data_IF_801386720010
#
_entry.id   IF_801386720010
#
_cell.length_a   1.000
_cell.length_b   1.000
_cell.length_c   1.000
_cell.angle_alpha   90.00
_cell.angle_beta   90.00
_cell.angle_gamma   90.00
#
_symmetry.space_group_name_H-M   'P 1'
#
loop_
_entity.id
_entity.type
_entity.pdbx_description
1 polymer ?
#
# COMPACT_ATOMS: atom_id res chain seq x y z
N UNK A 1 -8.52 -27.81 -0.37
CA UNK A 1 -6.78 -27.82 -1.46
C UNK A 1 -6.12 -26.36 -1.91
N UNK A 2 -6.77 -25.63 -2.42
CA UNK A 2 -6.54 -24.42 -2.47
C UNK A 2 -6.01 -23.29 -1.83
N UNK A 3 -6.27 -23.11 -0.24
CA UNK A 3 -6.12 -22.92 0.64
C UNK A 3 -4.70 -23.03 1.35
N UNK A 4 -4.32 -24.02 1.21
CA UNK A 4 -3.25 -24.59 1.99
C UNK A 4 -1.77 -23.76 1.35
N UNK A 5 -1.92 -23.45 0.08
CA UNK A 5 -1.19 -22.80 -0.71
C UNK A 5 -1.17 -20.92 -0.55
N UNK A 6 -2.35 -20.64 0.21
CA UNK A 6 -2.00 -19.57 0.47
C UNK A 6 -1.49 -19.44 1.81
N UNK A 7 -1.86 -20.06 2.61
CA UNK A 7 -1.21 -20.42 4.01
C UNK A 7 0.34 -20.08 3.87
N UNK A 8 1.21 -20.94 2.76
CA UNK A 8 2.06 -21.24 2.89
C UNK A 8 3.13 -19.86 2.26
N UNK A 9 2.24 -18.88 1.45
CA UNK A 9 2.46 -17.48 1.36
C UNK A 9 2.68 -16.72 2.04
N UNK A 10 2.09 -17.00 3.30
CA UNK A 10 1.87 -15.87 4.72
C UNK A 10 2.78 -16.36 5.63
N UNK A 11 2.91 -17.75 6.17
CA UNK A 11 3.70 -18.23 7.03
C UNK A 11 5.25 -18.71 6.74
N UNK A 12 6.08 -17.86 7.34
CA UNK A 12 7.24 -18.15 7.34
C UNK A 12 8.37 -17.41 5.93
N UNK A 13 7.29 -16.52 5.09
CA UNK A 13 7.90 -15.67 4.21
C UNK A 13 7.28 -14.29 4.84
N UNK A 14 8.36 -13.35 4.38
CA UNK A 14 8.56 -11.52 4.84
C UNK A 14 7.41 -10.75 3.93
N UNK A 15 6.34 -10.04 4.51
CA UNK A 15 5.47 -9.75 4.11
C UNK A 15 5.20 -8.00 4.00
N UNK A 16 5.09 -7.10 3.05
CA UNK A 16 5.23 -6.11 3.13
C UNK A 16 3.37 -5.55 3.47
N UNK A 17 3.07 -5.99 4.29
CA UNK A 17 1.55 -5.53 4.84
C UNK A 17 1.22 -5.04 5.57
N UNK A 18 -0.17 -4.34 5.90
CA UNK A 18 -0.11 -3.38 6.87
C UNK A 18 -0.77 -4.60 7.91
N UNK A 19 -0.30 -4.35 9.73
CA UNK A 19 -1.04 -5.60 10.57
C UNK A 19 -2.05 -5.77 10.69
N UNK A 20 -3.28 -5.09 10.57
CA UNK A 20 -4.34 -5.23 11.02
C UNK A 20 -5.17 -5.67 9.87
N UNK A 21 -4.76 -5.87 8.58
CA UNK A 21 -4.90 -6.78 7.38
C UNK A 21 -4.75 -7.96 7.25
N UNK A 22 -3.03 -8.38 7.97
CA UNK A 22 -2.95 -9.81 7.77
C UNK A 22 -3.76 -10.67 9.31
N UNK A 23 -4.03 -9.69 10.28
CA UNK A 23 -4.72 -10.42 11.10
C UNK A 23 -6.36 -10.78 10.34
N UNK A 24 -6.93 -10.37 9.77
CA UNK A 24 -7.95 -10.44 9.22
C UNK A 24 -7.86 -11.37 8.52
N UNK A 25 -6.80 -11.36 7.32
CA UNK A 25 -6.29 -12.69 6.74
C UNK A 25 -6.26 -14.12 7.11
N UNK A 26 -5.36 -13.64 7.96
CA UNK A 26 -5.48 -14.79 9.71
C UNK A 26 -6.16 -15.62 10.15
N UNK A 27 -7.54 -14.78 9.93
CA UNK A 27 -8.96 -15.13 11.02
C UNK A 27 -9.46 -15.86 9.70
N UNK A 28 -9.74 -15.38 8.31
CA UNK A 28 -10.42 -16.06 7.46
C UNK A 28 -9.49 -17.45 7.20
N UNK A 29 -8.25 -17.53 6.68
CA UNK A 29 -7.66 -18.62 6.84
C UNK A 29 -7.61 -19.74 7.89
N UNK A 30 -7.46 -18.80 9.29
CA UNK A 30 -7.15 -19.97 10.63
C UNK A 30 -8.07 -21.32 10.45
N UNK A 31 -9.39 -20.91 10.46
CA UNK A 31 -9.97 -22.31 10.54
C UNK A 31 -10.16 -23.00 9.09
N UNK A 32 -9.50 -22.64 7.55
CA UNK A 32 -9.34 -23.59 6.94
C UNK A 32 -7.79 -24.01 6.84
N UNK A 33 -6.81 -23.83 7.50
CA UNK A 33 -5.62 -24.35 7.75
C UNK A 33 -5.29 -24.88 9.61
N UNK A 34 -6.24 -25.14 10.14
CA UNK A 34 -6.39 -25.94 11.40
C UNK A 34 -6.01 -24.47 12.30
N UNK A 35 -5.91 -23.61 12.69
CA UNK A 35 -6.07 -22.34 13.33
C UNK A 35 -7.54 -22.35 14.31
N UNK A 36 -7.65 -21.54 15.50
CA UNK A 36 -8.91 -21.25 15.85
C UNK A 36 -10.22 -20.78 15.00
N UNK A 37 -11.63 -20.93 14.93
CA UNK A 37 -11.89 -19.93 14.31
C UNK A 37 -12.63 -18.80 14.96
N UNK A 38 -12.10 -17.80 14.08
CA UNK A 38 -12.80 -16.66 14.15
C UNK A 38 -14.27 -16.19 12.87
N UNK A 39 -15.14 -16.04 14.09
CA UNK A 39 -16.92 -15.85 13.12
C UNK A 39 -16.79 -14.58 12.55
N UNK A 40 -16.28 -14.33 11.06
CA UNK A 40 -15.81 -13.24 10.65
C UNK A 40 -16.76 -13.25 9.07
N UNK A 41 -17.61 -12.58 8.67
CA UNK A 41 -18.59 -12.75 7.46
C UNK A 41 -17.34 -12.50 6.19
N UNK A 42 -17.59 -13.71 5.35
CA UNK A 42 -16.45 -13.97 3.81
C UNK A 42 -16.75 -12.10 3.32
N UNK A 43 -15.61 -11.04 2.60
CA UNK A 43 -16.03 -10.14 2.27
C UNK A 43 -16.31 -10.72 0.49
N UNK A 44 -17.35 -9.68 0.03
CA UNK A 44 -18.12 -9.75 -1.27
C UNK A 44 -16.99 -9.70 -2.28
N UNK A 45 -16.85 -10.34 -3.11
CA UNK A 45 -15.91 -10.08 -4.11
C UNK A 45 -15.91 -8.75 -4.93
N UNK A 46 -14.95 -7.93 -5.45
CA UNK A 46 -15.03 -6.52 -5.58
C UNK A 46 -15.11 -7.03 -7.24
N UNK A 47 -16.11 -5.95 -7.38
CA UNK A 47 -16.58 -5.65 -9.02
C UNK A 47 -15.19 -5.77 -9.93
N UNK A 48 -15.10 -6.74 -10.97
CA UNK A 48 -13.72 -5.99 -12.01
C UNK A 48 -14.08 -4.50 -12.11
N UNK A 49 -13.40 -4.28 -11.98
CA UNK A 49 -12.99 -2.61 -12.57
C UNK A 49 -12.15 -3.09 -14.13
N UNK A 50 -12.12 -3.45 -15.33
CA UNK A 50 -11.70 -3.20 -16.24
C UNK A 50 -11.16 -1.51 -16.92
N UNK A 51 -9.68 -1.42 -16.36
CA UNK A 51 -9.13 -0.36 -16.50
C UNK A 51 -9.52 0.40 -18.12
N UNK A 52 -10.22 1.72 -18.47
CA UNK A 52 -11.07 1.81 -19.65
C UNK A 52 -9.95 3.27 -19.71
N UNK A 53 -9.39 3.44 -20.93
CA UNK A 53 -9.66 4.73 -21.40
C UNK A 53 -9.99 6.12 -21.31
N UNK A 54 -10.10 6.87 -19.77
CA UNK A 54 -10.98 7.76 -20.01
C UNK A 54 -11.05 8.90 -21.59
N UNK A 55 -11.87 9.64 -22.33
CA UNK A 55 -11.74 10.61 -22.91
C UNK A 55 -10.56 11.45 -22.82
N UNK A 56 -10.19 11.61 -21.88
CA UNK A 56 -8.79 12.62 -21.63
C UNK A 56 -7.81 12.07 -22.13
N UNK A 57 -7.82 10.76 -22.50
CA UNK A 57 -5.94 10.31 -22.91
C UNK A 57 -5.79 9.69 -21.52
N UNK A 58 -6.38 9.65 -20.25
CA UNK A 58 -5.70 9.45 -19.12
C UNK A 58 -5.97 7.29 -18.69
N UNK A 59 -5.36 6.36 -18.50
CA UNK A 59 -5.44 5.31 -18.67
C UNK A 59 -5.48 5.01 -16.59
N UNK A 60 -6.72 4.63 -16.51
CA UNK A 60 -6.68 4.57 -14.95
C UNK A 60 -6.50 2.69 -14.44
N UNK A 61 -5.53 2.60 -13.87
CA UNK A 61 -5.13 1.45 -13.69
C UNK A 61 -5.34 1.21 -11.70
N UNK A 62 -6.49 0.22 -11.90
CA UNK A 62 -7.00 0.24 -10.28
C UNK A 62 -5.76 -0.59 -9.77
N UNK A 63 -5.28 -0.41 -8.08
CA UNK A 63 -4.04 -1.30 -7.45
C UNK A 63 -5.42 -1.70 -6.40
N UNK A 64 -5.97 -2.22 -5.96
CA UNK A 64 -6.65 -2.73 -5.13
C UNK A 64 -6.73 -3.80 -4.46
N UNK A 65 -6.93 -3.90 -3.08
CA UNK A 65 -7.00 -5.24 -2.71
C UNK A 65 -5.63 -5.43 -2.41
N UNK A 66 -5.50 -7.13 -1.29
CA UNK A 66 -3.73 -7.43 -0.90
C UNK A 66 -2.86 -8.11 -2.27
N UNK A 67 -1.59 -7.21 -2.29
CA UNK A 67 -1.08 -7.58 -3.60
C UNK A 67 -0.09 -9.09 -3.88
N UNK A 68 -0.08 -9.66 -4.54
CA UNK A 68 0.39 -10.90 -4.62
C UNK A 68 1.72 -10.90 -5.78
N UNK A 69 2.81 -11.98 -5.70
CA UNK A 69 3.51 -11.68 -7.21
C UNK A 69 2.57 -12.03 -8.12
N UNK A 70 1.70 -13.49 -8.03
CA UNK A 70 1.06 -13.65 -8.92
C UNK A 70 -0.46 -14.73 -8.40
N UNK A 71 -1.51 -14.26 -9.48
CA UNK A 71 -2.77 -15.07 -8.79
C UNK A 71 -2.96 -16.20 -9.68
N UNK A 72 -3.20 -17.34 -9.07
CA UNK A 72 -3.14 -18.47 -10.02
C UNK A 72 -5.21 -19.08 -9.53
N UNK A 73 -5.82 -18.89 -10.97
CA UNK A 73 -7.27 -19.20 -10.73
C UNK A 73 -8.15 -18.96 -9.87
N UNK A 74 -8.52 -19.34 -9.19
CA UNK A 74 -9.26 -18.91 -8.13
C UNK A 74 -9.20 -17.80 -7.16
N UNK A 75 -7.93 -17.52 -6.97
CA UNK A 75 -7.28 -16.65 -5.93
C UNK A 75 -7.75 -15.08 -6.47
N UNK A 76 -8.20 -14.99 -8.06
CA UNK A 76 -8.70 -13.47 -8.25
C UNK A 76 -10.04 -13.10 -7.74
N UNK A 77 -10.96 -14.09 -7.57
CA UNK A 77 -11.89 -13.96 -6.70
C UNK A 77 -11.89 -13.45 -5.13
N UNK A 78 -10.51 -13.63 -4.46
CA UNK A 78 -10.91 -13.63 -2.82
C UNK A 78 -10.01 -12.24 -3.01
N UNK A 79 -9.96 -11.22 -3.67
CA UNK A 79 -9.78 -9.99 -3.36
C UNK A 79 -8.01 -9.77 -3.48
N UNK A 80 -7.47 -10.32 -4.14
CA UNK A 80 -6.05 -10.44 -4.70
C UNK A 80 -6.09 -9.81 -5.67
N UNK A 81 -4.53 -9.42 -5.69
CA UNK A 81 -4.17 -8.40 -7.53
C UNK A 81 -2.44 -8.95 -6.87
N UNK A 82 -2.03 -9.00 -8.52
CA UNK A 82 -0.74 -9.23 -8.34
C UNK A 82 -0.13 -8.85 -9.27
N UNK A 83 1.44 -9.00 -8.90
CA UNK A 83 1.87 -7.53 -9.29
C UNK A 83 2.16 -8.04 -11.06
N UNK A 84 2.01 -9.24 -11.44
CA UNK A 84 2.31 -9.29 -13.20
C UNK A 84 1.17 -8.59 -13.87
N UNK A 85 -0.31 -8.71 -12.76
CA UNK A 85 -1.36 -8.22 -13.68
C UNK A 85 -0.86 -6.48 -13.72
N UNK A 86 -0.98 -5.78 -12.81
CA UNK A 86 -0.47 -4.48 -12.43
C UNK A 86 0.79 -4.02 -13.97
N UNK A 87 1.84 -4.93 -13.59
CA UNK A 87 2.54 -4.71 -15.00
C UNK A 87 2.45 -4.70 -16.20
N UNK A 88 1.24 -5.88 -16.90
CA UNK A 88 0.81 -5.82 -18.14
C UNK A 88 -0.02 -5.01 -18.22
N UNK A 89 -0.78 -4.57 -17.47
CA UNK A 89 -1.70 -3.08 -17.66
C UNK A 89 -0.79 -1.82 -17.81
N UNK A 90 -0.41 -2.12 -17.24
CA UNK A 90 0.78 -0.79 -17.65
C UNK A 90 1.61 -0.69 -18.53
N UNK A 91 2.05 -1.79 -19.09
CA UNK A 91 2.61 -2.12 -20.82
C UNK A 91 1.66 -1.70 -21.61
N UNK A 92 0.44 -2.36 -21.50
CA UNK A 92 -0.84 -1.86 -22.13
C UNK A 92 -1.07 -0.30 -22.55
N UNK A 93 -0.75 0.34 -21.32
CA UNK A 93 -1.10 1.39 -21.30
C UNK A 93 0.32 2.61 -22.13
N UNK A 94 1.17 2.03 -22.10
CA UNK A 94 2.31 2.48 -22.53
C UNK A 94 2.60 2.28 -24.09
N UNK A 95 2.03 1.00 -24.82
CA UNK A 95 1.86 0.83 -25.96
C UNK A 95 0.89 1.29 -26.46
N UNK A 96 -0.54 1.99 -25.83
CA UNK A 96 -1.62 2.49 -26.46
C UNK A 96 -1.30 4.12 -26.71
N UNK A 97 -1.62 4.65 -28.04
CA UNK A 97 -1.21 5.76 -28.56
C UNK A 97 -2.32 6.45 -27.78
N UNK A 98 -3.45 6.00 -27.97
CA UNK A 98 -4.53 7.12 -27.30
C UNK A 98 -3.96 7.53 -25.88
N UNK A 99 -3.38 7.00 -25.20
CA UNK A 99 -2.93 6.95 -23.78
C UNK A 99 -1.56 7.87 -23.60
N UNK A 100 -2.19 9.07 -23.22
CA UNK A 100 -1.32 10.44 -22.57
C UNK A 100 -0.90 10.24 -21.81
N UNK A 101 -1.18 9.98 -20.16
CA UNK A 101 -0.66 9.46 -19.11
C UNK A 101 -1.44 8.37 -18.57
N UNK A 102 -1.30 7.85 -17.30
CA UNK A 102 -1.30 6.94 -16.43
C UNK A 102 -1.60 7.06 -15.26
N UNK A 103 -3.30 6.84 -14.13
CA UNK A 103 -3.12 7.27 -12.96
C UNK A 103 -3.16 5.93 -12.29
N UNK A 104 -2.81 5.42 -11.40
CA UNK A 104 -2.61 4.42 -9.93
C UNK A 104 -3.81 4.73 -9.06
N UNK A 105 -4.83 4.18 -8.89
CA UNK A 105 -5.78 4.42 -8.43
C UNK A 105 -6.02 3.07 -7.02
N UNK A 106 -5.43 3.65 -5.98
CA UNK A 106 -4.59 2.48 -4.91
C UNK A 106 -5.33 2.77 -3.87
N UNK A 107 -5.93 1.44 -3.27
CA UNK A 107 -6.91 0.96 -2.82
C UNK A 107 -6.33 -0.47 -2.08
N UNK A 108 -5.01 0.09 -1.35
CA UNK A 108 -4.86 -1.37 -0.57
C UNK A 108 -3.50 -1.95 0.53
N UNK A 109 -3.89 -2.42 1.09
CA UNK A 109 -2.87 -2.51 2.36
C UNK A 109 -1.43 -3.11 2.61
N UNK A 110 -1.20 -3.30 0.68
CA UNK A 110 -0.09 -3.97 0.70
C UNK A 110 0.05 -5.55 0.20
N UNK A 111 0.90 -6.43 0.84
CA UNK A 111 0.86 -7.73 0.43
C UNK A 111 2.40 -8.75 0.54
N UNK A 112 2.40 -9.04 -0.50
CA UNK A 112 3.83 -9.99 -0.38
C UNK A 112 5.09 -8.48 -1.13
N UNK A 113 6.57 -9.24 -0.23
CA UNK A 113 7.54 -8.56 -0.29
C UNK A 113 8.26 -8.79 -1.84
N UNK A 114 8.08 -10.27 -2.16
CA UNK A 114 8.64 -10.49 -3.85
C UNK A 114 8.16 -9.93 -4.66
N UNK A 115 9.14 -9.63 -5.53
CA UNK A 115 8.60 -8.74 -6.87
C UNK A 115 7.60 -7.26 -7.02
N UNK A 116 8.04 -6.81 -5.62
CA UNK A 116 7.46 -5.55 -5.41
C UNK A 116 8.19 -4.25 -5.71
N UNK A 117 9.55 -4.66 -5.61
CA UNK A 117 10.65 -3.31 -5.93
C UNK A 117 10.96 -3.05 -7.21
N UNK A 118 10.80 -4.43 -7.77
CA UNK A 118 10.80 -4.77 -9.50
C UNK A 118 9.50 -3.90 -9.89
N UNK A 119 8.33 -4.19 -9.62
CA UNK A 119 7.34 -3.14 -10.42
C UNK A 119 7.49 -1.80 -9.78
N UNK A 120 7.75 -1.29 -8.69
CA UNK A 120 8.00 -0.10 -8.56
C UNK A 120 8.76 0.47 -9.52
N UNK A 121 10.13 -0.15 -9.33
CA UNK A 121 11.46 0.20 -10.76
C UNK A 121 10.97 0.44 -12.24
N UNK A 122 10.25 -0.53 -12.58
CA UNK A 122 9.11 -0.25 -13.44
C UNK A 122 8.21 0.56 -13.70
N UNK A 123 7.61 1.24 -12.54
CA UNK A 123 6.48 2.32 -12.80
C UNK A 123 7.27 3.79 -12.85
N UNK A 124 8.73 3.55 -11.69
CA UNK A 124 9.20 4.64 -12.36
C UNK A 124 10.14 4.98 -13.53
N UNK A 125 10.15 3.96 -14.45
CA UNK A 125 10.94 3.94 -15.52
C UNK A 125 9.49 4.01 -16.86
N UNK A 126 8.68 3.77 -16.15
CA UNK A 126 7.07 3.88 -17.18
C UNK A 126 7.40 5.89 -17.09
N UNK A 127 7.61 6.65 -16.46
CA UNK A 127 7.00 8.06 -16.10
C UNK A 127 8.15 8.75 -16.74
N UNK A 128 9.16 8.11 -17.66
CA UNK A 128 9.99 8.94 -18.36
C UNK A 128 9.10 8.56 -19.98
N UNK A 129 8.75 7.57 -19.92
CA UNK A 129 7.82 7.82 -21.17
C UNK A 129 6.43 8.07 -21.11
N UNK A 130 5.92 7.99 -20.65
CA UNK A 130 4.35 9.29 -20.07
C UNK A 130 4.17 9.13 -18.92
N UNK A 131 3.80 10.28 -18.25
CA UNK A 131 3.78 10.69 -16.54
C UNK A 131 2.63 9.46 -16.39
N UNK A 132 3.09 8.63 -15.36
CA UNK A 132 2.38 8.09 -14.16
C UNK A 132 2.14 8.89 -12.63
N UNK A 133 1.02 9.13 -12.62
CA UNK A 133 0.58 9.61 -11.57
C UNK A 133 0.08 8.49 -9.83
N UNK A 134 0.14 8.83 -9.03
CA UNK A 134 -0.83 7.61 -8.08
C UNK A 134 -1.81 8.74 -7.27
N UNK A 135 -3.27 8.15 -6.67
CA UNK A 135 -3.89 8.78 -5.87
C UNK A 135 -4.53 7.86 -4.66
N UNK A 136 -4.48 7.58 -3.74
CA UNK A 136 -4.50 6.84 -2.81
C UNK A 136 -5.82 7.79 -2.43
N UNK A 137 -6.84 6.57 -2.58
CA UNK A 137 -8.25 6.46 -3.07
C UNK A 137 -8.94 6.33 -1.11
N UNK A 138 -8.48 5.66 -0.64
CA UNK A 138 -8.88 5.25 0.31
C UNK A 138 -7.01 4.81 1.35
N UNK A 139 -6.61 3.89 0.83
CA UNK A 139 -5.03 3.14 1.37
C UNK A 139 -4.05 2.83 -0.03
N UNK A 140 -2.98 3.47 0.75
CA UNK A 140 -1.66 2.88 -0.33
C UNK A 140 -0.74 2.49 0.92
N UNK A 141 -0.70 1.27 1.55
CA UNK A 141 0.29 1.24 2.52
C UNK A 141 1.27 0.08 2.22
N UNK A 142 2.23 0.03 2.84
CA UNK A 142 3.34 -0.72 2.61
C UNK A 142 3.82 -1.42 1.24
N UNK A 143 3.58 -2.27 0.88
CA UNK A 143 4.08 -3.03 -0.54
C UNK A 143 2.92 -1.64 -1.76
N UNK A 144 1.77 -1.41 -1.33
CA UNK A 144 1.13 -0.46 -2.06
C UNK A 144 1.94 0.71 -2.35
N UNK A 145 2.43 1.39 -1.07
CA UNK A 145 3.17 2.67 -0.93
C UNK A 145 4.73 2.73 -1.61
N UNK A 146 5.04 1.57 -1.60
CA UNK A 146 6.52 1.15 -2.85
C UNK A 146 6.27 1.79 -4.49
N UNK A 147 4.53 0.94 -4.88
CA UNK A 147 4.32 1.07 -5.99
C UNK A 147 3.74 2.77 -6.07
N UNK A 148 2.95 3.14 -5.01
CA UNK A 148 2.81 4.19 -5.57
C UNK A 148 3.95 5.53 -5.03
N UNK A 149 4.81 5.61 -4.64
CA UNK A 149 5.80 6.30 -4.15
C UNK A 149 6.61 6.10 -5.53
N UNK A 150 6.69 5.06 -6.70
CA UNK A 150 7.35 4.87 -7.71
C UNK A 150 6.87 6.41 -8.55
N UNK A 151 5.70 6.54 -8.70
CA UNK A 151 4.77 7.86 -9.56
C UNK A 151 5.82 8.75 -9.81
N UNK A 152 5.66 10.05 -10.70
CA UNK A 152 6.23 10.84 -10.23
C UNK A 152 5.00 12.17 -9.62
N UNK A 153 4.02 12.06 -8.60
CA UNK A 153 3.08 12.46 -8.10
C UNK A 153 2.02 11.51 -7.26
N UNK A 154 2.46 11.90 -5.95
CA UNK A 154 1.50 10.96 -5.28
C UNK A 154 0.30 11.78 -4.20
N UNK A 155 -1.11 11.81 -5.18
CA UNK A 155 -1.98 12.49 -3.99
C UNK A 155 -2.63 11.46 -3.35
N UNK A 156 -4.00 11.88 -2.15
CA UNK A 156 -4.38 11.04 -1.40
C UNK A 156 -5.66 12.37 -1.29
N UNK A 157 -7.08 11.47 -1.33
CA UNK A 157 -7.79 11.69 -0.63
C UNK A 157 -8.12 12.06 1.21
N UNK A 158 -8.75 13.12 1.24
CA UNK A 158 -8.98 13.47 2.85
C UNK A 158 -9.09 12.65 3.59
N UNK A 159 -9.95 11.55 3.82
CA UNK A 159 -9.37 10.93 4.36
C UNK A 159 -8.58 9.71 4.42
N UNK A 160 -8.19 9.33 3.30
CA UNK A 160 -7.04 8.75 2.70
C UNK A 160 -5.63 8.40 4.04
N UNK A 161 -5.12 7.45 3.66
CA UNK A 161 -3.83 7.37 4.62
C UNK A 161 -2.71 6.27 3.46
N UNK A 162 -1.44 7.01 3.70
CA UNK A 162 -0.21 6.23 3.07
C UNK A 162 0.87 5.93 4.05
N UNK A 163 1.79 4.93 3.97
CA UNK A 163 3.27 4.96 4.36
C UNK A 163 3.12 2.99 5.42
N UNK A 164 2.96 2.98 6.09
CA UNK A 164 3.15 1.40 6.89
C UNK A 164 4.38 0.76 5.73
N UNK A 165 5.59 2.01 5.95
CA UNK A 165 7.27 1.68 4.88
C UNK A 165 7.97 0.69 6.32
N UNK A 166 7.38 -0.41 6.23
CA UNK A 166 7.96 -1.64 7.06
C UNK A 166 7.88 -3.20 6.25
N UNK A 167 8.40 -3.95 7.05
CA UNK A 167 8.30 -5.78 6.60
C UNK A 167 7.88 -6.45 7.73
N UNK A 168 7.13 -7.47 7.96
CA UNK A 168 6.95 -8.70 9.09
C UNK A 168 6.97 -9.77 8.59
N UNK A 169 7.21 -10.70 8.89
CA UNK A 169 7.58 -12.34 8.98
C UNK A 169 6.79 -12.74 10.16
N UNK A 170 6.13 -13.97 9.81
CA UNK A 170 5.27 -14.50 10.95
C UNK A 170 5.75 -16.06 10.75
N UNK A 171 5.94 -16.64 12.51
CA UNK A 171 5.84 -18.20 12.22
C UNK A 171 4.98 -18.75 13.38
N UNK A 172 4.50 -20.08 12.44
CA UNK A 172 2.78 -20.03 13.71
C UNK A 172 3.82 -21.22 14.10
N UNK A 173 4.07 -21.72 15.63
CA UNK A 173 4.02 -22.64 16.47
C UNK A 173 2.84 -23.46 16.83
N UNK A 174 2.55 -24.76 16.05
CA UNK A 174 1.47 -25.71 16.40
C UNK A 174 1.90 -26.88 17.12
N UNK A 175 3.12 -26.79 18.27
CA UNK A 175 3.19 -27.99 18.76
C UNK A 175 2.47 -28.53 19.72
N UNK A 176 1.98 -27.12 20.59
CA UNK A 176 0.82 -27.94 21.40
C UNK A 176 -0.63 -28.01 20.81
N UNK A 177 -1.09 -27.81 19.69
CA UNK A 177 -2.00 -28.45 19.04
C UNK A 177 -1.64 -30.19 18.25
N UNK A 178 -0.78 -29.69 17.56
CA UNK A 178 -0.08 -31.25 17.00
C UNK A 178 0.19 -32.47 18.62
N UNK A 179 0.10 -31.94 19.79
CA UNK A 179 0.44 -32.96 20.81
C UNK A 179 -1.14 -33.12 21.68
N UNK A 180 -2.04 -32.41 21.08
CA UNK A 180 -3.72 -32.44 21.76
C UNK A 180 -4.01 -33.49 20.94
N UNK A 181 -3.43 -33.68 19.44
CA UNK A 181 -4.28 -34.54 18.48
C UNK A 181 -3.16 -35.69 18.03
N UNK A 182 -2.69 -35.93 18.97
CA UNK A 182 -1.69 -37.07 19.42
C UNK A 182 -0.88 -37.38 18.11
N UNK A 183 -0.69 -36.25 17.52
CA UNK A 183 0.72 -36.24 16.82
C UNK A 183 2.44 -35.76 17.57
N UNK A 184 3.73 -36.44 16.87
CA UNK A 184 4.83 -35.97 17.24
C UNK A 184 5.34 -36.30 15.68
N UNK A 185 5.95 -34.71 15.64
CA UNK A 185 6.66 -34.61 14.18
C UNK A 185 7.75 -34.31 14.60
N UNK A 186 8.87 -35.79 13.83
CA UNK A 186 10.43 -35.87 14.18
C UNK A 186 10.86 -35.92 12.52
N UNK A 187 11.50 -34.60 12.40
CA UNK A 187 11.78 -34.37 11.45
C UNK A 187 14.02 -35.31 11.09
N UNK A 188 13.93 -35.76 9.70
CA UNK A 188 15.28 -35.96 9.96
C UNK A 188 15.71 -35.16 8.22
N UNK A 189 16.47 -34.64 8.63
CA UNK A 189 17.30 -33.93 7.40
C UNK A 189 18.52 -33.31 7.31
N UNK A 190 19.41 -33.13 6.57
CA UNK A 190 20.67 -32.87 5.93
C UNK A 190 21.01 -31.35 5.66
N UNK A 191 21.38 -30.42 6.68
CA UNK A 191 21.65 -28.98 5.98
C UNK A 191 21.41 -28.20 7.47
N UNK A 192 21.96 -27.45 8.21
CA UNK A 192 21.57 -27.21 9.72
C UNK A 192 20.42 -25.90 9.66
N UNK A 193 20.11 -25.47 8.41
CA UNK A 193 18.44 -24.52 8.01
C UNK A 193 18.01 -25.14 7.52
N UNK A 194 17.56 -26.74 7.31
CA UNK A 194 16.57 -27.04 6.36
C UNK A 194 15.47 -27.14 7.35
N UNK A 195 15.20 -27.45 8.06
CA UNK A 195 13.97 -27.31 9.66
C UNK A 195 13.51 -26.25 9.62
N UNK A 196 14.65 -24.96 9.07
CA UNK A 196 14.37 -23.45 10.24
C UNK A 196 12.58 -23.20 9.27
N UNK A 197 12.07 -22.49 9.94
CA UNK A 197 10.48 -22.02 10.59
C UNK A 197 9.89 -23.22 9.89
N UNK A 198 9.72 -24.68 10.44
CA UNK A 198 8.93 -25.45 10.99
C UNK A 198 7.74 -25.22 11.94
N UNK A 199 6.35 -25.59 11.60
CA UNK A 199 5.53 -25.31 12.35
C UNK A 199 4.52 -25.85 12.87
N UNK A 200 5.89 -27.81 13.29
CA UNK A 200 5.65 -28.42 14.23
C UNK A 200 6.41 -27.90 15.56
N UNK A 201 7.26 -26.88 15.84
CA UNK A 201 8.22 -26.72 17.04
C UNK A 201 8.14 -25.26 17.14
N UNK A 202 8.79 -25.07 18.22
CA UNK A 202 9.41 -23.21 18.81
C UNK A 202 10.26 -22.69 17.78
N UNK A 203 10.15 -21.65 17.18
CA UNK A 203 11.14 -20.99 16.47
C UNK A 203 12.36 -21.37 17.10
N UNK A 204 13.66 -21.71 16.56
CA UNK A 204 15.13 -21.67 17.25
C UNK A 204 15.62 -20.76 17.23
N UNK A 205 16.64 -19.92 18.25
CA UNK A 205 17.52 -18.75 18.21
C UNK A 205 17.84 -18.31 16.68
N UNK A 206 18.78 -19.71 16.18
CA UNK A 206 19.18 -19.51 14.98
C UNK A 206 18.19 -19.64 13.77
N UNK A 207 16.95 -20.16 13.62
CA UNK A 207 15.87 -19.69 12.74
C UNK A 207 15.55 -18.02 12.79
N UNK A 208 15.22 -17.59 14.63
CA UNK A 208 14.76 -16.13 14.72
C UNK A 208 15.80 -15.14 13.94
N UNK A 209 17.20 -15.54 14.05
CA UNK A 209 18.21 -14.97 13.45
C UNK A 209 18.47 -14.19 12.17
N UNK A 210 18.00 -15.69 11.23
CA UNK A 210 17.72 -16.26 9.57
C UNK A 210 16.87 -14.94 9.67
N UNK A 211 15.57 -15.12 10.18
CA UNK A 211 14.32 -14.87 9.97
C UNK A 211 14.35 -13.04 9.70
N UNK A 212 14.99 -12.64 10.81
CA UNK A 212 15.19 -11.16 11.25
C UNK A 212 15.79 -10.77 9.91
N UNK A 213 17.42 -11.27 10.28
CA UNK A 213 18.12 -11.16 9.08
C UNK A 213 17.70 -10.51 7.44
N UNK A 214 16.74 -11.45 6.84
CA UNK A 214 16.14 -11.30 5.97
C UNK A 214 14.85 -9.92 6.11
N UNK A 215 14.29 -9.86 7.46
CA UNK A 215 13.09 -8.66 7.56
C UNK A 215 14.02 -7.11 7.53
N UNK A 216 15.17 -7.53 7.75
CA UNK A 216 16.04 -6.18 8.25
C UNK A 216 16.85 -5.52 6.44
N UNK A 217 16.90 -6.96 5.92
CA UNK A 217 17.45 -6.77 4.45
C UNK A 217 16.37 -5.91 3.28
N UNK A 218 15.11 -6.65 3.66
CA UNK A 218 14.25 -5.97 3.02
C UNK A 218 13.55 -4.65 3.11
N UNK A 219 13.75 -3.96 4.83
CA UNK A 219 13.27 -3.29 4.96
C UNK A 219 14.56 -2.14 4.78
N UNK A 220 15.59 -2.46 4.79
CA UNK A 220 16.75 -1.58 4.19
C UNK A 220 16.51 -1.28 2.50
N UNK A 221 16.22 -2.26 1.75
CA UNK A 221 15.72 -2.24 -0.03
C UNK A 221 14.14 -1.21 -0.01
N UNK A 222 13.68 -1.39 0.93
CA UNK A 222 12.17 -0.70 0.98
C UNK A 222 12.52 0.77 1.34
N UNK A 223 12.80 1.30 2.23
CA UNK A 223 13.27 2.93 2.94
C UNK A 223 14.31 3.24 2.29
N UNK A 224 15.09 3.03 1.42
CA UNK A 224 16.41 3.24 0.25
C UNK A 224 15.13 3.27 -0.47
N UNK A 225 14.43 2.67 -1.16
CA UNK A 225 13.83 2.96 -2.53
C UNK A 225 12.81 3.64 -2.33
N UNK A 226 11.96 4.40 -1.26
CA UNK A 226 11.25 5.19 -0.88
C UNK A 226 12.10 6.52 -0.58
N UNK A 227 13.27 6.01 -0.07
CA UNK A 227 14.01 8.03 0.31
C UNK A 227 14.35 8.33 -1.65
N UNK A 228 14.89 7.31 -2.20
CA UNK A 228 15.13 7.81 -3.82
C UNK A 228 13.71 8.15 -4.60
N UNK A 229 12.95 7.64 -4.53
CA UNK A 229 11.62 7.70 -5.35
C UNK A 229 11.08 9.17 -4.39
N UNK A 230 11.28 9.63 -4.06
CA UNK A 230 10.53 10.55 -2.68
C UNK A 230 11.15 11.91 -2.86
N UNK A 231 12.50 11.86 -3.12
CA UNK A 231 13.39 12.64 -2.83
C UNK A 231 13.73 13.52 -1.43
N UNK A 232 13.31 12.03 -0.38
CA UNK A 232 13.33 11.86 0.91
C UNK A 232 14.81 11.73 1.48
N UNK A 233 15.47 12.20 2.73
CA UNK A 233 16.72 11.26 3.43
C UNK A 233 15.97 9.92 4.13
N UNK A 234 16.80 8.84 3.93
CA UNK A 234 16.42 7.42 4.30
C UNK A 234 16.00 7.30 6.23
N UNK A 235 17.02 8.57 6.37
CA UNK A 235 16.97 8.83 8.45
C UNK A 235 15.31 8.70 8.33
N UNK A 236 15.15 10.37 7.51
CA UNK A 236 13.90 10.46 7.50
C UNK A 236 12.60 9.32 7.22
N UNK A 237 12.79 8.48 6.54
CA UNK A 237 11.72 7.18 5.83
C UNK A 237 11.72 6.26 7.21
N UNK A 238 13.06 6.12 7.44
CA UNK A 238 13.07 4.93 8.74
C UNK A 238 12.41 5.83 9.90
N UNK A 239 12.79 7.27 10.20
CA UNK A 239 12.10 7.98 11.41
C UNK A 239 10.46 7.48 11.32
N UNK A 240 10.07 7.01 10.40
CA UNK A 240 8.13 6.98 9.78
C UNK A 240 8.06 5.40 11.18
N UNK A 241 9.53 4.77 11.72
CA UNK A 241 8.53 3.31 12.36
C UNK A 241 7.36 2.70 11.80
N UNK A 242 7.42 2.61 10.49
CA UNK A 242 6.32 1.68 9.89
C UNK A 242 4.52 2.52 9.86
N UNK A 243 4.81 3.69 10.42
CA UNK A 243 3.31 4.55 10.80
C UNK A 243 2.76 4.85 9.39
N UNK A 244 1.45 5.02 9.89
CA UNK A 244 0.07 5.37 8.89
C UNK A 244 0.10 6.50 9.25
N UNK A 245 0.25 7.46 8.17
CA UNK A 245 -0.47 8.58 7.65
C UNK A 245 -1.16 9.60 6.89
N UNK A 246 -2.11 10.31 7.49
CA UNK A 246 -3.67 10.43 6.82
C UNK A 246 -3.45 11.80 6.31
N UNK A 247 -4.26 12.29 5.38
CA UNK A 247 -4.26 13.33 4.79
C UNK A 247 -3.09 14.55 4.66
N UNK A 248 -3.61 15.73 5.11
CA UNK A 248 -2.02 16.58 4.93
C UNK A 248 -0.80 15.87 6.05
N UNK A 249 -1.47 15.37 7.14
CA UNK A 249 -0.08 14.67 7.86
C UNK A 249 0.60 13.96 6.92
N UNK A 250 0.46 13.12 6.12
CA UNK A 250 1.24 12.25 5.17
C UNK A 250 1.67 13.42 3.52
N UNK A 251 1.13 14.23 3.55
CA UNK A 251 1.71 15.64 2.88
C UNK A 251 3.13 16.23 3.56
N UNK A 252 2.91 16.77 5.20
CA UNK A 252 3.93 17.08 5.65
C UNK A 252 5.23 16.19 6.24
N UNK A 253 4.62 15.04 6.05
CA UNK A 253 6.19 13.95 6.05
C UNK A 253 6.73 13.89 4.38
N UNK A 254 6.49 14.02 3.59
CA UNK A 254 7.11 14.21 2.48
C UNK A 254 6.47 12.72 1.51
N UNK A 255 5.38 12.25 2.49
CA UNK A 255 4.98 11.21 1.97
C UNK A 255 3.91 11.40 0.55
N UNK A 256 3.61 12.29 0.73
CA UNK A 256 2.54 12.58 -0.38
C UNK A 256 2.42 13.94 -0.81
N UNK A 257 2.30 14.16 -1.99
CA UNK A 257 2.31 15.83 -2.63
C UNK A 257 1.01 17.04 -2.72
N UNK A 258 0.17 15.94 -2.42
CA UNK A 258 -1.01 16.92 -2.03
C UNK A 258 -2.04 16.22 -1.68
N UNK A 259 -3.47 16.93 -1.03
CA UNK A 259 -4.62 16.06 -0.38
C UNK A 259 -5.54 16.84 -1.75
N UNK A 260 -6.61 15.82 -2.41
CA UNK A 260 -7.56 16.13 -2.87
C UNK A 260 -8.62 15.38 -3.37
N UNK A 261 -9.85 15.73 -3.68
CA UNK A 261 -10.78 14.47 -4.43
C UNK A 261 -9.88 13.89 -5.75
N UNK A 262 -10.71 12.29 -6.19
CA UNK A 262 -10.29 12.20 -7.45
C UNK A 262 -10.78 12.93 -8.61
N UNK A 263 -11.20 13.36 -8.76
CA UNK A 263 -12.03 14.03 -10.02
C UNK A 263 -11.31 15.20 -9.90
N UNK A 264 -10.50 15.63 -9.07
CA UNK A 264 -9.60 16.53 -9.01
C UNK A 264 -8.27 16.53 -9.91
N UNK A 265 -7.49 14.64 -8.98
CA UNK A 265 -6.45 14.78 -9.91
C UNK A 265 -6.73 14.41 -10.96
N UNK A 266 -8.05 14.05 -10.95
CA UNK A 266 -8.01 13.31 -12.77
C UNK A 266 -7.99 14.84 -13.89
N UNK A 267 -8.95 15.93 -13.30
CA UNK A 267 -8.98 17.38 -14.07
C UNK A 267 -7.63 17.98 -13.86
N UNK A 268 -6.63 17.71 -12.69
CA UNK A 268 -5.13 18.05 -12.70
C UNK A 268 -4.35 17.77 -13.41
N UNK A 269 -4.41 16.47 -13.83
CA UNK A 269 -3.40 15.49 -14.60
C UNK A 269 -3.89 15.58 -16.10
N UNK A 270 -5.03 15.89 -16.71
CA UNK A 270 -5.30 16.35 -17.93
C UNK A 270 -4.85 17.43 -18.22
N UNK A 271 -4.96 18.41 -17.46
CA UNK A 271 -4.35 19.49 -17.28
C UNK A 271 -2.63 19.52 -17.61
N UNK A 272 -2.41 19.17 -16.87
CA UNK A 272 -0.74 18.63 -16.95
C UNK A 272 -0.31 18.35 -18.23
N UNK A 273 -1.27 17.34 -18.98
CA UNK A 273 -1.13 16.61 -20.26
C UNK A 273 -1.17 17.43 -21.40
N UNK A 274 -2.22 18.31 -21.30
CA UNK A 274 -2.48 19.02 -22.10
C UNK A 274 -1.61 20.34 -22.05
N UNK A 275 -0.55 20.75 -21.72
CA UNK A 275 0.37 21.93 -20.74
C UNK A 275 1.81 20.87 -21.67
N UNK A 276 2.21 20.12 -21.37
CA UNK A 276 3.00 18.82 -22.05
C UNK A 276 3.06 18.72 -23.07
N UNK A 277 1.97 18.79 -23.95
CA UNK A 277 1.44 18.41 -24.65
C UNK A 277 1.35 19.68 -26.01
N UNK A 278 1.30 21.06 -25.28
CA UNK A 278 1.30 22.44 -26.15
C UNK A 278 3.38 22.83 -25.79
N UNK A 279 3.86 22.02 -25.14
CA UNK A 279 5.41 22.46 -24.56
C UNK A 279 5.75 21.39 -25.87
N UNK A 280 5.42 20.30 -26.78
CA UNK A 280 6.23 19.60 -27.00
C UNK A 280 5.76 19.82 -28.47
N UNK A 281 4.88 20.42 -28.95
CA UNK A 281 4.29 21.55 -30.50
C UNK A 281 5.44 21.75 -31.62
N UNK A 282 5.70 21.21 -32.07
CA UNK A 282 6.88 22.33 -33.13
C UNK A 282 6.75 24.07 -32.80
N UNK A 283 7.20 24.78 -32.69
CA UNK A 283 7.20 26.17 -33.30
C UNK A 283 7.22 26.36 -34.46
N UNK A 284 6.50 25.61 -35.24
CA UNK A 284 6.52 25.75 -36.74
C UNK A 284 5.41 26.72 -37.22
N UNK A 285 4.06 27.25 -36.25
CA UNK A 285 3.47 28.04 -36.34
C UNK A 285 3.67 29.69 -36.06
N UNK A 286 4.46 30.17 -35.79
CA UNK A 286 5.25 31.63 -35.36
C UNK A 286 6.32 31.61 -36.81
N UNK A 287 6.82 31.16 -37.25
CA UNK A 287 7.57 31.75 -38.15
C UNK A 287 6.91 31.93 -39.55
N UNK A 288 5.82 31.37 -39.67
CA UNK A 288 4.88 31.63 -41.20
C UNK A 288 4.15 33.46 -40.75
N UNK A 289 4.08 33.58 -39.92
CA UNK A 289 3.19 34.92 -39.92
C UNK A 289 4.24 35.89 -39.50
N UNK A 290 5.67 35.83 -39.33
CA UNK A 290 6.49 36.76 -39.63
C UNK A 290 7.28 36.92 -40.83
N UNK A 291 7.00 36.05 -41.87
CA UNK A 291 7.56 35.99 -43.15
C UNK A 291 6.43 36.72 -43.57
N UNK A 292 5.07 36.73 -43.60
CA UNK A 292 4.27 37.65 -44.06
C UNK A 292 4.09 39.00 -44.04
N UNK A 293 4.63 39.37 -42.89
CA UNK A 293 4.64 40.80 -42.41
C UNK A 293 5.87 41.05 -43.16
N UNK A 294 6.88 40.37 -42.96
CA UNK A 294 8.21 40.96 -44.09
C UNK A 294 8.56 40.96 -45.55
N UNK A 295 7.36 40.05 -46.23
CA UNK A 295 7.14 40.30 -47.52
C UNK A 295 5.89 41.61 -47.77
N UNK A 296 5.49 42.02 -46.90
CA UNK A 296 5.09 42.93 -47.35
C UNK A 296 5.67 44.87 -46.68
N UNK A 297 6.82 44.27 -46.21
CA UNK A 297 7.68 45.57 -45.90
C UNK A 297 8.99 45.66 -47.23
N UNK A 298 9.04 45.12 -47.44
CA UNK A 298 10.13 44.55 -49.10
C UNK A 298 9.52 45.31 -50.03
N UNK A 299 8.04 45.24 -50.36
CA UNK A 299 7.71 46.03 -51.41
C UNK A 299 7.67 47.94 -51.35
N UNK A 300 7.55 48.18 -50.11
CA UNK A 300 7.56 49.91 -49.75
C UNK A 300 8.65 50.83 -49.89
N UNK A 301 10.10 49.93 -50.11
CA UNK A 301 11.21 50.68 -49.80
C UNK A 301 12.45 50.25 -50.57
N UNK A 302 12.70 50.67 -52.06
CA UNK A 302 13.32 50.52 -53.43
C UNK A 302 13.08 51.79 -53.45
N UNK A 303 13.38 53.09 -52.94
CA UNK A 303 14.08 54.30 -53.64
C UNK A 303 15.37 54.39 -52.51
N UNK A 304 16.35 54.92 -53.31
CA UNK A 304 17.32 55.96 -52.64
C UNK A 304 18.70 55.29 -51.67
N UNK A 305 19.44 54.95 -52.78
CA UNK A 305 20.99 55.55 -52.47
C UNK A 305 21.85 55.61 -51.30
N UNK A 306 23.13 54.57 -51.35
CA UNK A 306 24.52 54.83 -51.29
C UNK A 306 24.45 55.37 -49.79
N UNK A 307 25.92 54.73 -49.72
CA UNK A 307 27.64 55.47 -49.26
C UNK A 307 27.75 54.93 -47.88
N UNK A 308 28.82 54.31 -47.58
CA UNK A 308 30.21 53.92 -46.86
C UNK A 308 30.66 53.32 -45.48
N UNK A 309 31.02 52.23 -45.74
CA UNK A 309 32.17 52.02 -45.45
C UNK A 309 33.13 52.51 -43.90
N UNK A 310 32.88 51.38 -42.89
CA UNK A 310 34.18 51.29 -42.45
C UNK A 310 33.96 50.40 -41.33
N UNK A 311 35.02 49.42 -41.33
CA UNK A 311 35.07 47.80 -40.64
C UNK A 311 36.44 48.40 -39.50
N UNK A 312 37.24 47.79 -38.71
CA UNK A 312 36.88 47.03 -37.58
C UNK A 312 38.05 47.71 -36.53
N UNK A 313 37.89 47.17 -35.33
CA UNK A 313 38.70 46.58 -34.33
C UNK A 313 38.35 46.18 -32.72
N UNK A 314 38.33 45.31 -32.29
CA UNK A 314 39.76 44.60 -31.91
C UNK A 314 39.60 44.65 -30.25
N UNK A 315 39.64 43.12 -29.82
CA UNK A 315 40.69 43.11 -28.90
C UNK A 315 40.13 43.60 -26.78
N UNK A 316 39.78 42.18 -26.32
CA UNK A 316 40.60 41.35 -25.68
C UNK A 316 41.09 41.69 -24.12
N UNK A 317 40.56 40.59 -23.48
CA UNK A 317 41.11 40.25 -21.97
C UNK A 317 40.87 41.10 -20.76
N UNK A 318 40.51 40.96 -19.65
CA UNK A 318 41.27 39.52 -18.63
C UNK A 318 40.44 39.04 -17.53
N UNK A 319 40.36 38.10 -17.20
CA UNK A 319 40.38 37.98 -15.27
C UNK A 319 41.80 37.54 -14.71
N UNK A 320 42.13 38.14 -13.77
CA UNK A 320 41.74 36.87 -12.64
C UNK A 320 41.43 37.57 -11.18
N UNK A 321 41.05 36.07 -10.11
CA UNK A 321 41.62 35.80 -8.82
C UNK A 321 41.62 36.17 -7.89
N UNK A 322 41.45 35.81 -6.83
CA UNK A 322 42.09 35.49 -5.45
C UNK A 322 41.22 36.07 -4.38
N UNK A 323 40.85 35.61 -3.61
CA UNK A 323 41.37 35.00 -2.07
C UNK A 323 40.10 35.26 -0.69
N UNK A 324 40.19 34.15 -0.23
CA UNK A 324 39.42 33.72 1.26
C UNK A 324 41.02 34.22 2.02
N UNK A 325 40.75 35.03 3.47
CA UNK A 325 40.57 33.88 4.31
C UNK A 325 40.03 33.82 5.91
N UNK A 326 39.29 32.54 6.32
CA UNK A 326 39.39 32.85 8.07
C UNK A 326 39.33 33.51 9.14
N UNK A 327 38.04 33.10 9.93
CA UNK A 327 38.64 33.21 11.48
C UNK A 327 37.49 32.73 12.37
N UNK A 328 37.66 31.65 13.01
CA UNK A 328 36.70 31.25 14.37
C UNK A 328 37.59 31.86 15.68
N UNK A 329 37.78 31.16 16.80
CA UNK A 329 36.34 30.95 17.55
C UNK A 329 36.25 32.14 18.77
N UNK A 330 35.83 32.07 19.90
CA UNK A 330 35.43 30.74 20.59
C UNK A 330 34.24 30.55 22.27
N UNK A 331 34.58 28.92 22.37
CA UNK A 331 33.88 28.60 23.37
C UNK A 331 33.66 29.71 24.47
N UNK A 332 32.62 29.38 25.39
CA UNK A 332 32.45 29.46 26.98
C UNK A 332 31.35 28.38 27.50
N UNK A 333 32.08 27.52 27.95
CA UNK A 333 31.08 26.59 29.03
C UNK A 333 30.42 27.55 30.03
N UNK A 334 29.46 26.60 30.02
CA UNK A 334 28.70 26.61 31.45
C UNK A 334 27.87 25.83 31.81
N UNK A 335 27.87 24.57 32.29
CA UNK A 335 27.01 23.43 33.60
C UNK A 335 26.27 24.58 34.36
N UNK A 336 25.61 23.83 34.13
CA UNK A 336 24.65 23.66 35.74
C UNK A 336 23.26 22.81 35.59
N UNK A 337 23.37 21.93 36.90
CA UNK A 337 22.38 20.60 37.24
C UNK A 337 21.20 21.09 37.41
N UNK A 338 20.08 20.01 37.37
CA UNK A 338 18.91 20.00 37.41
C UNK A 338 18.23 20.47 39.28
N UNK A 339 17.35 21.61 39.24
CA UNK A 339 16.45 21.52 40.16
C UNK A 339 15.18 20.60 39.96
N UNK A 340 15.02 19.91 40.76
CA UNK A 340 13.60 18.69 41.22
C UNK A 340 12.47 19.80 41.19
N UNK A 341 11.18 20.20 40.29
CA UNK A 341 10.08 20.94 41.36
C UNK A 341 8.76 19.47 40.28
N UNK A 342 8.57 18.98 41.98
CA UNK A 342 7.36 18.53 42.11
C UNK A 342 6.25 19.21 41.23
N UNK A 343 5.42 18.86 40.25
CA UNK A 343 4.15 19.16 40.12
C UNK A 343 2.86 18.60 39.81
N UNK A 344 1.73 19.35 40.96
CA UNK A 344 0.88 18.42 40.99
C UNK A 344 -0.25 18.07 39.88
N UNK A 345 -1.42 17.28 39.46
CA UNK A 345 -1.75 16.70 38.16
C UNK A 345 -2.43 17.85 37.67
N UNK A 346 -2.04 18.62 36.85
CA UNK A 346 -2.82 19.17 35.45
C UNK A 346 -4.03 18.10 35.30
N UNK A 347 -5.17 19.40 35.02
CA UNK A 347 -6.59 18.84 34.53
C UNK A 347 -6.38 18.27 32.97
N UNK A 348 -6.88 17.31 32.78
CA UNK A 348 -7.16 16.70 31.42
C UNK A 348 -7.67 17.74 30.44
N UNK A 349 -6.89 18.34 29.26
CA UNK A 349 -7.86 18.74 28.20
C UNK A 349 -9.32 18.11 27.89
N UNK A 350 -9.81 19.12 27.24
CA UNK A 350 -11.24 18.41 27.06
C UNK A 350 -11.21 17.89 25.68
N UNK A 351 -10.33 18.05 25.00
CA UNK A 351 -10.43 16.62 23.66
C UNK A 351 -9.91 15.22 23.56
N UNK A 352 -9.75 14.81 25.18
CA UNK A 352 -9.46 13.65 25.41
C UNK A 352 -10.47 12.78 25.93
N UNK A 353 -11.95 13.59 26.29
CA UNK A 353 -13.25 13.16 26.59
C UNK A 353 -14.00 13.31 25.42
N UNK A 354 -13.88 13.63 24.46
CA UNK A 354 -14.93 13.02 23.44
C UNK A 354 -14.25 12.21 22.36
N UNK A 355 -12.94 11.71 22.21
CA UNK A 355 -12.42 10.40 22.01
C UNK A 355 -12.43 9.42 22.32
N UNK A 356 -12.71 9.69 23.39
CA UNK A 356 -12.92 8.34 25.27
C UNK A 356 -14.56 8.00 24.57
N UNK A 357 -15.14 9.09 24.49
CA UNK A 357 -16.78 8.76 24.15
C UNK A 357 -16.74 8.26 23.23
N UNK A 358 -16.60 8.91 22.06
CA UNK A 358 -16.67 8.07 20.58
C UNK A 358 -15.90 6.80 20.83
N UNK A 359 -15.12 6.18 21.23
CA UNK A 359 -14.37 4.82 21.31
C UNK A 359 -15.58 3.48 22.37
N UNK A 360 -16.54 4.28 22.81
CA UNK A 360 -17.25 3.75 24.02
C UNK A 360 -18.39 3.22 23.11
N UNK A 361 -19.05 4.22 22.32
CA UNK A 361 -19.69 4.34 21.45
C UNK A 361 -19.59 3.47 20.25
N UNK A 362 -18.85 2.67 19.83
CA UNK A 362 -17.92 2.23 18.92
C UNK A 362 -18.16 0.88 19.08
N UNK A 363 -17.35 0.48 20.42
CA UNK A 363 -17.69 -0.69 21.73
C UNK A 363 -18.94 -0.98 21.65
N UNK A 364 -19.67 -0.49 21.57
CA UNK A 364 -21.18 -0.65 21.74
C UNK A 364 -22.00 -1.43 20.70
N UNK A 365 -21.54 -0.04 19.52
CA UNK A 365 -22.20 -0.95 18.38
C UNK A 365 -21.54 -1.94 17.74
N UNK A 366 -20.39 -2.36 18.17
CA UNK A 366 -19.66 -3.56 17.66
C UNK A 366 -20.31 -4.73 18.38
N UNK A 367 -20.83 -4.69 19.56
CA UNK A 367 -21.05 -5.81 20.81
C UNK A 367 -22.77 -6.03 20.39
N UNK A 368 -23.49 -4.81 19.30
CA UNK A 368 -24.72 -5.16 19.37
C UNK A 368 -25.60 -4.30 20.47
N UNK A 369 -25.19 -4.00 20.98
CA UNK A 369 -25.37 -3.00 22.40
C UNK A 369 -25.31 -1.98 22.55
N UNK A 370 -26.16 -0.68 21.35
CA UNK A 370 -25.84 0.40 20.97
C UNK A 370 -26.76 1.32 22.11
N UNK A 371 -27.44 0.58 22.81
CA UNK A 371 -28.77 1.24 23.87
C UNK A 371 -27.85 1.06 25.35
N UNK A 372 -26.82 0.57 24.93
CA UNK A 372 -26.26 0.86 26.71
C UNK A 372 -24.88 1.83 26.33
N UNK A 373 -24.86 2.65 24.81
CA UNK A 373 -23.58 3.66 24.99
C UNK A 373 -24.33 4.73 25.72
N UNK A 374 -25.48 5.40 26.61
CA UNK A 374 -25.75 6.10 26.95
C UNK A 374 -25.18 6.03 28.41
N UNK A 375 -25.48 4.80 29.19
CA UNK A 375 -25.11 4.45 30.37
C UNK A 375 -23.46 4.12 30.98
N UNK A 376 -23.27 3.41 29.59
CA UNK A 376 -21.38 3.75 29.98
C UNK A 376 -20.98 5.61 29.77
N UNK A 377 -21.26 5.94 28.95
CA UNK A 377 -20.75 7.53 28.89
C UNK A 377 -21.49 8.14 30.57
N UNK A 378 -22.22 7.82 30.98
CA UNK A 378 -22.74 8.62 32.07
C UNK A 378 -22.14 7.99 33.43
N UNK A 379 -21.93 7.14 33.62
CA UNK A 379 -21.48 6.27 34.42
C UNK A 379 -19.80 6.92 34.75
N UNK A 380 -19.39 7.57 33.32
CA UNK A 380 -17.66 7.99 33.29
C UNK A 380 -16.32 6.77 33.43
N UNK A 381 -17.87 5.49 32.94
CA UNK A 381 -16.72 4.17 32.82
C UNK A 381 -15.42 4.16 31.45
N UNK A 382 -14.41 3.74 31.70
CA UNK A 382 -13.28 3.83 30.91
C UNK A 382 -14.11 2.96 29.40
N UNK A 383 -13.08 3.10 28.57
CA UNK A 383 -12.74 2.45 27.55
C UNK A 383 -12.76 0.50 28.18
N UNK A 384 -11.56 0.46 28.49
CA UNK A 384 -11.47 -0.68 29.32
C UNK A 384 -12.60 -1.61 30.12
N UNK A 385 -13.29 -0.68 30.93
CA UNK A 385 -14.40 -1.23 32.13
C UNK A 385 -15.23 -1.39 30.66
N UNK A 386 -15.68 -0.80 29.99
CA UNK A 386 -17.02 -1.27 28.70
C UNK A 386 -16.82 -2.24 28.32
N UNK A 387 -15.28 -2.23 27.29
CA UNK A 387 -14.87 -3.72 26.96
C UNK A 387 -14.99 -4.94 27.63
N UNK A 388 -14.52 -4.64 28.96
CA UNK A 388 -15.01 -6.12 30.05
C UNK A 388 -16.36 -6.27 30.24
N UNK A 389 -16.94 -5.22 30.58
CA UNK A 389 -18.63 -5.58 30.38
C UNK A 389 -19.73 -5.85 30.04
N UNK A 390 -18.89 -5.53 28.86
CA UNK A 390 -19.67 -5.99 27.06
C UNK A 390 -18.98 -7.62 27.33
N UNK A 391 -17.54 -7.70 27.42
CA UNK A 391 -17.52 -9.01 27.27
C UNK A 391 -18.11 -10.20 28.09
N UNK A 392 -18.56 -9.84 29.28
CA UNK A 392 -18.93 -10.60 30.74
C UNK A 392 -20.62 -10.46 30.15
N UNK A 393 -21.21 -9.73 29.58
CA UNK A 393 -22.39 -9.58 29.39
C UNK A 393 -22.87 -10.70 28.35
N UNK A 394 -22.05 -11.10 27.14
CA UNK A 394 -21.57 -11.98 26.07
C UNK A 394 -21.43 -13.53 26.45
N UNK A 395 -20.73 -13.15 27.54
CA UNK A 395 -20.45 -14.52 28.38
C UNK A 395 -21.81 -15.18 28.90
N UNK A 396 -22.46 -14.04 29.38
CA UNK A 396 -23.71 -14.38 30.46
C UNK A 396 -24.69 -14.85 29.66
N UNK A 397 -24.66 -14.54 28.31
CA UNK A 397 -25.78 -14.89 27.26
C UNK A 397 -25.78 -16.66 27.29
N UNK A 398 -26.88 -17.12 27.59
CA UNK A 398 -27.12 -18.45 27.08
C UNK A 398 -26.38 -18.92 25.64
N UNK A 399 -25.83 -20.07 25.99
CA UNK A 399 -25.71 -20.59 24.22
C UNK A 399 -26.85 -20.68 23.47
N UNK A 400 -26.61 -20.38 22.53
CA UNK A 400 -27.65 -20.79 21.05
C UNK A 400 -27.65 -22.58 21.11
N UNK A 401 -27.57 -23.17 21.72
CA UNK A 401 -27.88 -24.48 20.61
C UNK A 401 -27.97 -24.58 19.58
N UNK A 402 -27.24 -24.73 18.39
CA UNK A 402 -27.71 -24.80 17.10
C UNK A 402 -28.30 -26.52 17.37
N UNK A 403 -29.46 -26.94 17.32
CA UNK A 403 -30.01 -28.05 17.42
C UNK A 403 -29.80 -28.06 15.89
N UNK A 404 -28.75 -28.38 15.00
CA UNK A 404 -29.26 -29.28 13.50
C UNK A 404 -29.66 -30.55 13.64
N UNK A 405 -31.07 -30.60 14.22
CA UNK A 405 -31.63 -32.05 14.42
C UNK A 405 -31.11 -32.49 12.59
N UNK A 406 -30.24 -33.38 12.78
CA UNK A 406 -29.84 -34.25 11.38
C UNK A 406 -31.91 -34.86 11.14
N UNK A 407 -32.05 -34.34 10.09
CA UNK A 407 -33.04 -34.96 9.26
C UNK A 407 -33.00 -36.40 9.37
N UNK A 408 -33.61 -37.70 10.30
CA UNK A 408 -33.70 -38.74 10.14
C UNK A 408 -34.63 -39.02 9.09
N UNK A 409 -33.88 -38.62 7.64
CA UNK A 409 -34.83 -39.21 6.54
C UNK A 409 -33.89 -39.80 5.68
N UNK A 410 -34.20 -41.63 5.72
CA UNK A 410 -33.71 -42.53 4.98
C UNK A 410 -32.25 -43.01 4.34
N UNK A 411 -31.72 -43.35 5.39
CA UNK A 411 -30.42 -43.88 4.37
C UNK A 411 -30.78 -44.49 3.34
N UNK A 412 -30.52 -43.69 2.28
CA UNK A 412 -30.64 -43.44 0.73
C UNK A 412 -29.36 -44.70 0.65
N UNK A 413 -29.41 -45.98 0.45
CA UNK A 413 -27.91 -47.02 0.49
C UNK A 413 -27.19 -46.35 -0.77
N UNK A 414 -25.42 -46.80 -0.71
CA UNK A 414 -24.97 -45.96 -1.55
C UNK A 414 -25.51 -46.47 -3.03
N UNK A 415 -25.67 -47.75 -2.96
CA UNK A 415 -26.31 -48.45 -4.66
C UNK A 415 -27.55 -47.28 -5.44
N UNK A 416 -28.40 -46.50 -4.40
CA UNK A 416 -29.43 -45.90 -5.51
C UNK A 416 -28.77 -44.24 -5.70
N UNK A 417 -27.28 -44.09 -5.48
CA UNK A 417 -27.04 -42.89 -5.75
C UNK A 417 -27.00 -42.91 -7.31
N UNK A 418 -27.89 -41.58 -8.19
CA UNK A 418 -28.01 -41.60 -9.56
C UNK A 418 -26.55 -41.63 -10.40
N UNK A 419 -25.26 -41.22 -10.19
CA UNK A 419 -23.85 -41.64 -10.09
C UNK A 419 -24.05 -42.93 -9.86
N UNK A 420 -23.71 -43.60 -9.35
CA UNK A 420 -23.31 -45.12 -9.13
C UNK A 420 -24.26 -46.07 -10.48
N UNK A 421 -25.86 -45.35 -10.59
CA UNK A 421 -26.39 -46.22 -11.73
C UNK A 421 -26.01 -45.72 -13.10
N UNK A 422 -25.61 -44.34 -13.14
CA UNK A 422 -24.76 -44.25 -14.46
C UNK A 422 -23.49 -44.67 -14.74
N UNK A 423 -22.64 -44.73 -13.60
CA UNK A 423 -21.56 -45.65 -13.81
C UNK A 423 -21.59 -47.27 -14.23
N UNK A 424 -22.73 -47.85 -13.47
CA UNK A 424 -22.97 -49.49 -14.17
C UNK A 424 -23.62 -48.93 -15.24
N UNK A 425 -24.17 -48.41 -15.96
CA UNK A 425 -24.69 -48.37 -17.25
C UNK A 425 -23.53 -47.79 -18.05
N UNK A 426 -22.02 -47.46 -17.62
CA UNK A 426 -21.15 -47.42 -18.62
C UNK A 426 -19.91 -48.78 -18.78
N UNK A 427 -20.30 -50.15 -17.45
CA UNK A 427 -19.02 -50.76 -17.33
C UNK A 427 -20.14 -52.03 -17.67
N UNK A 428 -21.71 -52.26 -18.52
CA UNK A 428 -21.99 -53.20 -19.16
C UNK A 428 -22.25 -53.13 -20.20
N UNK A 429 -22.02 -52.58 -21.46
CA UNK A 429 -21.30 -52.44 -22.40
C UNK A 429 -20.09 -52.82 -22.76
N UNK A 430 -20.08 -54.20 -22.67
CA UNK A 430 -19.80 -54.77 -23.57
C UNK A 430 -20.10 -56.28 -24.69
#
# INVERSE_FOLDING_TARGET
MPLVHLASRIIGTPLLIARPKLDVILSVLGSRIGLPETDMALPMPAPKITGTALPTGIAVIPVVGTLVKRVMGIDAASGLMSYDEIGARLDAALADPQVAGILLDMDSPGGEAGGVFELAARIRAASRIKPVWAHANDAAYSAAYAIAAASERLTLSQTASVGSIGVIALHVDQSVKDAKDGLNYTAIFAGGHKNDFSPHEALTPQATTALQTEVDRLYTIFTSQVATMRGLDRDDVRATEAGVYFGEHAVAAGLADAVMPFDQVLAEFADALAAKRRLAAPQATRSAAIHSVHSNLENAMNDDEKINHIEPVGEQTDAPSDAAPSEDPPHTDGALQPEATTHAPLARPATNGRIEAQAIAELCLIAGQSQRTAEFLASGASEAQVRHALLKARADQPEISSRITADAGTTRRPEDSPVVAAVKKLTTKE
#
